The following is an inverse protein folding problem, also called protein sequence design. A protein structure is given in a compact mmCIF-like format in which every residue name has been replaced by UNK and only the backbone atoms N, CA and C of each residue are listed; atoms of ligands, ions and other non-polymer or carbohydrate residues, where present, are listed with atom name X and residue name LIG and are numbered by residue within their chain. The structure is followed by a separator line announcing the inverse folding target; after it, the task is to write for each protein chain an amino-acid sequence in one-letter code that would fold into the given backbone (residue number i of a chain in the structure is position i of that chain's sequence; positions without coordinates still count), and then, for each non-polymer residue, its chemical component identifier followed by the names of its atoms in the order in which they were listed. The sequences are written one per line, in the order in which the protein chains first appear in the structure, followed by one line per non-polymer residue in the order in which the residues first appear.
data_IF_523114237205
#
_entry.id   IF_523114237205
#
_cell.length_a   1.000
_cell.length_b   1.000
_cell.length_c   1.000
_cell.angle_alpha   90.00
_cell.angle_beta   90.00
_cell.angle_gamma   90.00
#
_symmetry.space_group_name_H-M   'P 1'
#
loop_
_entity.id
_entity.type
_entity.pdbx_description
1 polymer ?
#
# COMPACT_ATOMS: atom_id res chain seq x y z
N UNK A 1 -12.23 18.96 42.96
CA UNK A 1 -10.78 18.63 42.94
C UNK A 1 -10.60 17.71 41.73
N UNK A 2 -10.41 18.29 40.71
CA UNK A 2 -10.67 17.83 39.23
C UNK A 2 -9.12 17.37 39.11
N UNK A 3 -8.59 15.96 38.83
CA UNK A 3 -7.40 15.43 38.44
C UNK A 3 -6.89 15.35 37.14
N UNK A 4 -6.41 16.35 36.38
CA UNK A 4 -6.01 16.25 35.09
C UNK A 4 -5.06 15.41 34.94
N UNK A 5 -5.60 14.29 34.33
CA UNK A 5 -4.70 13.45 33.53
C UNK A 5 -3.94 13.71 32.41
N UNK A 6 -2.91 14.24 32.63
CA UNK A 6 -1.92 14.81 31.52
C UNK A 6 -1.41 13.45 30.98
N UNK A 7 -1.97 13.08 29.84
CA UNK A 7 -1.52 11.91 28.83
C UNK A 7 -0.04 12.55 28.15
N UNK A 8 1.17 12.48 28.55
CA UNK A 8 2.11 12.31 27.82
C UNK A 8 2.16 11.17 26.50
N UNK A 9 1.86 11.81 25.78
CA UNK A 9 2.19 11.62 24.82
C UNK A 9 3.87 11.36 23.85
N UNK A 10 4.15 10.29 23.76
CA UNK A 10 5.48 9.89 23.13
C UNK A 10 5.56 10.17 22.02
N UNK A 11 6.27 10.91 21.50
CA UNK A 11 7.03 10.88 19.85
C UNK A 11 6.42 9.98 18.68
N UNK A 12 6.36 8.49 19.55
CA UNK A 12 6.75 7.45 18.77
C UNK A 12 5.25 7.28 18.68
N UNK A 13 3.74 7.82 18.69
CA UNK A 13 2.97 7.48 18.37
C UNK A 13 2.64 8.68 17.47
N UNK A 14 3.07 9.83 17.03
CA UNK A 14 2.53 10.09 15.83
C UNK A 14 2.64 9.59 14.73
N UNK A 15 3.52 8.41 14.39
CA UNK A 15 4.43 7.54 12.85
C UNK A 15 2.92 6.85 13.16
N UNK A 16 3.04 5.66 14.19
CA UNK A 16 2.07 4.28 14.27
C UNK A 16 0.46 5.24 13.74
N UNK A 17 0.10 6.40 13.59
CA UNK A 17 -0.92 6.84 12.93
C UNK A 17 -1.27 7.06 11.85
N UNK A 18 -0.66 6.96 11.09
CA UNK A 18 -0.89 6.98 9.55
C UNK A 18 -1.51 5.61 8.70
N UNK A 19 -1.59 4.42 9.17
CA UNK A 19 -2.01 3.62 8.82
C UNK A 19 -3.43 3.25 9.03
N UNK A 20 -3.51 3.27 10.34
CA UNK A 20 -4.52 2.98 11.45
C UNK A 20 -5.48 3.84 11.03
N UNK A 21 -5.15 4.78 11.74
CA UNK A 21 -6.50 6.08 12.17
C UNK A 21 -6.81 6.84 10.55
N UNK A 22 -5.96 6.79 9.40
CA UNK A 22 -6.03 7.32 8.60
C UNK A 22 -6.80 6.44 8.10
N UNK A 23 -6.82 4.94 7.91
CA UNK A 23 -7.64 3.85 7.44
C UNK A 23 -8.90 3.88 8.35
N UNK A 24 -9.07 4.17 9.63
CA UNK A 24 -10.57 4.07 10.51
C UNK A 24 -11.45 5.16 9.55
N UNK A 25 -10.94 6.63 9.21
CA UNK A 25 -11.09 7.32 8.64
C UNK A 25 -12.14 6.71 7.33
N UNK A 26 -11.89 5.84 6.53
CA UNK A 26 -12.39 5.52 5.46
C UNK A 26 -13.65 4.81 5.58
N UNK A 27 -14.71 5.48 5.45
CA UNK A 27 -16.25 5.10 5.86
C UNK A 27 -16.37 3.93 5.17
N UNK A 28 -17.51 3.74 5.68
CA UNK A 28 -17.27 2.43 6.85
C UNK A 28 -17.44 0.81 6.35
N UNK A 29 -16.44 0.21 6.37
CA UNK A 29 -15.92 -0.96 6.92
C UNK A 29 -16.04 -1.42 8.02
N UNK A 30 -16.81 -2.00 8.02
CA UNK A 30 -16.87 -1.86 10.11
C UNK A 30 -16.32 -3.08 11.15
N UNK A 31 -15.41 -2.92 10.24
CA UNK A 31 -14.50 -3.60 10.89
C UNK A 31 -12.67 -3.34 10.40
N UNK A 32 -12.32 -2.91 11.27
CA UNK A 32 -10.64 -2.81 11.60
C UNK A 32 -9.83 -3.94 10.81
N UNK A 33 -10.12 -5.36 10.69
CA UNK A 33 -9.52 -6.03 10.43
C UNK A 33 -9.75 -6.16 8.52
N UNK A 34 -10.75 -5.62 7.72
CA UNK A 34 -11.27 -5.84 6.22
C UNK A 34 -9.78 -4.94 5.62
N UNK A 35 -8.98 -4.03 6.14
CA UNK A 35 -7.88 -3.40 5.37
C UNK A 35 -6.29 -4.30 5.41
N UNK A 36 -6.42 -4.52 6.97
CA UNK A 36 -5.26 -6.20 6.82
C UNK A 36 -5.92 -6.69 6.05
N UNK A 37 -7.30 -7.23 6.17
CA UNK A 37 -7.60 -8.49 4.78
C UNK A 37 -7.17 -7.97 3.73
N UNK A 38 -7.54 -6.89 2.81
CA UNK A 38 -7.21 -6.81 1.92
C UNK A 38 -5.44 -6.39 1.69
N UNK A 39 -5.01 -6.15 2.39
CA UNK A 39 -4.01 -6.09 2.02
C UNK A 39 -2.64 -8.05 1.61
N UNK A 40 -3.45 -8.24 2.78
CA UNK A 40 -2.94 -10.12 2.95
C UNK A 40 -3.48 -10.56 1.48
N UNK A 41 -4.46 -10.09 0.46
CA UNK A 41 -5.45 -10.28 -0.13
C UNK A 41 -4.66 -10.27 -1.29
N UNK A 42 -4.01 -9.12 -1.48
CA UNK A 42 -3.19 -8.56 -2.37
C UNK A 42 -1.78 -9.29 -2.81
N UNK A 43 -0.97 -9.22 -1.31
CA UNK A 43 -0.27 -10.39 -1.70
C UNK A 43 -0.32 -11.84 -1.88
N UNK A 44 -1.36 -12.32 -1.43
CA UNK A 44 -1.79 -13.78 -1.65
C UNK A 44 -2.21 -13.94 -3.13
N UNK A 45 -2.43 -12.81 -3.71
CA UNK A 45 -3.05 -12.53 -5.07
C UNK A 45 -1.61 -12.79 -6.16
N UNK A 46 -0.42 -12.40 -5.76
CA UNK A 46 1.00 -12.18 -6.35
C UNK A 46 1.51 -13.93 -6.53
N UNK A 47 0.61 -14.78 -5.48
CA UNK A 47 1.69 -16.14 -5.23
C UNK A 47 2.66 -16.33 -4.53
N UNK A 48 2.91 -17.69 -3.95
CA UNK A 48 3.60 -17.60 -2.66
C UNK A 48 5.49 -17.82 -2.80
N UNK A 49 5.68 -18.13 -4.09
CA UNK A 49 7.30 -18.48 -4.18
C UNK A 49 7.31 -17.16 -5.37
N UNK A 50 6.89 -15.89 -4.57
CA UNK A 50 7.75 -14.60 -5.49
C UNK A 50 8.45 -13.71 -4.22
N UNK A 51 9.23 -12.96 -4.88
CA UNK A 51 10.27 -11.96 -4.64
C UNK A 51 9.07 -11.08 -4.70
N UNK A 52 9.10 -10.36 -3.68
CA UNK A 52 7.94 -8.83 -3.55
C UNK A 52 9.05 -7.62 -2.72
N UNK A 53 9.09 -6.65 -3.70
CA UNK A 53 9.81 -5.96 -2.80
C UNK A 53 8.73 -4.78 -2.61
N UNK A 54 8.34 -4.19 -1.15
CA UNK A 54 6.99 -3.63 -0.60
C UNK A 54 7.37 -2.17 -0.57
N UNK A 55 7.58 -1.05 -1.26
CA UNK A 55 8.02 -0.04 -1.26
C UNK A 55 6.83 0.99 0.00
N UNK A 56 6.98 1.57 0.93
CA UNK A 56 6.38 2.49 1.59
C UNK A 56 5.90 1.81 2.75
N UNK A 57 6.80 0.49 2.72
CA UNK A 57 6.15 -0.35 3.92
C UNK A 57 5.64 -0.24 5.14
N UNK A 58 6.04 0.70 6.37
CA UNK A 58 5.79 1.24 7.58
C UNK A 58 5.80 0.96 8.39
N UNK A 59 5.18 0.04 9.13
CA UNK A 59 5.00 -0.56 10.23
C UNK A 59 4.86 -2.16 9.42
N UNK A 60 5.24 -2.33 8.24
CA UNK A 60 5.25 -3.94 7.85
C UNK A 60 4.23 -4.80 7.59
N UNK A 61 2.89 -3.98 7.52
CA UNK A 61 1.69 -4.63 7.58
C UNK A 61 1.63 -5.31 6.27
N UNK A 62 1.90 -4.87 5.22
CA UNK A 62 2.04 -5.06 3.42
C UNK A 62 3.31 -6.12 3.06
N UNK A 63 4.09 -6.15 4.19
CA UNK A 63 5.01 -6.84 3.24
C UNK A 63 5.05 -8.52 3.31
N UNK A 64 5.55 -9.37 2.73
CA UNK A 64 5.37 -10.81 2.66
C UNK A 64 6.20 -11.29 3.62
N UNK A 65 6.16 -12.14 4.15
CA UNK A 65 7.26 -13.51 4.58
C UNK A 65 7.38 -14.18 3.62
N UNK A 66 7.37 -14.06 2.93
CA UNK A 66 7.81 -15.38 1.66
C UNK A 66 9.61 -15.06 1.02
N UNK A 67 10.10 -15.70 0.93
CA UNK A 67 11.42 -16.17 1.14
C UNK A 67 11.84 -14.93 -0.37
N UNK A 68 13.07 -13.99 0.04
CA UNK A 68 13.73 -13.06 -0.57
C UNK A 68 12.11 -12.09 -0.43
N UNK A 69 11.34 -11.78 0.39
CA UNK A 69 10.21 -10.50 -0.05
C UNK A 69 11.13 -9.69 0.99
N UNK A 70 11.30 -8.06 1.04
CA UNK A 70 11.36 -7.16 1.85
C UNK A 70 11.17 -5.92 1.71
N UNK A 71 10.36 -5.52 3.03
CA UNK A 71 9.67 -3.62 2.64
C UNK A 71 10.84 -2.81 3.22
N UNK A 72 10.71 -1.96 2.61
CA UNK A 72 11.55 -0.69 2.71
C UNK A 72 11.06 0.36 3.10
N UNK A 73 11.71 1.36 3.75
CA UNK A 73 10.91 2.51 4.12
C UNK A 73 11.66 3.37 4.92
N UNK A 74 11.74 5.10 4.48
CA UNK A 74 12.72 5.83 5.08
C UNK A 74 12.36 6.16 6.37
N UNK A 75 11.01 6.15 6.97
CA UNK A 75 11.18 6.25 8.02
C UNK A 75 11.57 5.24 9.10
N UNK A 76 12.15 5.43 10.08
CA UNK A 76 13.29 4.57 11.38
C UNK A 76 12.23 4.20 12.10
N UNK A 77 11.65 4.99 12.76
CA UNK A 77 10.32 4.56 13.93
C UNK A 77 9.62 3.77 13.13
N UNK A 78 9.01 4.02 12.07
CA UNK A 78 8.26 2.79 11.21
C UNK A 78 8.76 1.30 11.08
N UNK A 79 10.34 1.33 10.57
CA UNK A 79 11.33 0.21 10.31
C UNK A 79 11.39 -0.67 11.99
N UNK A 80 11.71 0.15 12.96
CA UNK A 80 12.18 -0.20 14.07
C UNK A 80 10.60 -0.88 14.42
N UNK A 81 9.40 -0.57 14.21
CA UNK A 81 8.32 -0.58 14.36
C UNK A 81 7.47 -2.03 13.87
N UNK A 82 8.01 -2.06 12.43
CA UNK A 82 8.23 -3.45 11.64
C UNK A 82 8.48 -4.78 12.12
N UNK A 83 9.92 -4.60 12.58
CA UNK A 83 10.62 -5.46 12.79
C UNK A 83 10.18 -6.02 13.98
N UNK A 84 10.12 -5.02 15.48
CA UNK A 84 9.12 -5.54 16.52
C UNK A 84 7.96 -6.24 16.09
N UNK A 85 7.05 -5.87 15.48
CA UNK A 85 5.67 -6.04 15.36
C UNK A 85 5.75 -7.86 14.34
N UNK A 86 6.49 -7.92 13.74
CA UNK A 86 6.49 -9.04 12.51
C UNK A 86 8.29 -9.53 12.35
N UNK A 87 8.87 -10.28 13.34
CA UNK A 87 9.96 -10.71 13.30
C UNK A 87 10.46 -11.67 12.38
N UNK A 88 9.25 -12.14 11.77
CA UNK A 88 9.35 -13.04 10.51
C UNK A 88 9.27 -12.34 8.85
N UNK A 89 9.14 -11.36 9.25
CA UNK A 89 9.52 -10.53 7.75
C UNK A 89 10.81 -9.86 8.29
N UNK A 90 11.83 -9.76 6.55
CA UNK A 90 12.39 -8.57 6.02
C UNK A 90 12.39 -7.41 5.99
N UNK A 91 13.24 -6.12 6.59
CA UNK A 91 12.85 -4.95 6.26
C UNK A 91 14.34 -4.13 6.22
N UNK A 92 14.18 -2.94 5.66
CA UNK A 92 15.43 -2.26 5.40
C UNK A 92 14.79 -0.85 5.43
N UNK A 93 15.78 -0.39 6.29
CA UNK A 93 15.45 1.25 6.23
C UNK A 93 16.42 1.61 5.10
N UNK A 94 15.64 2.84 4.54
CA UNK A 94 16.40 3.44 3.09
C UNK A 94 15.81 3.96 2.09
N UNK A 95 16.12 5.17 1.59
CA UNK A 95 15.42 6.10 0.58
C UNK A 95 15.33 5.44 -0.77
N UNK A 96 13.89 4.63 -0.76
CA UNK A 96 13.92 4.03 -2.38
C UNK A 96 14.50 4.32 -3.38
N UNK A 97 14.26 6.10 -3.49
CA UNK A 97 14.62 5.94 -5.06
C UNK A 97 16.61 6.33 -5.15
N UNK A 98 16.97 6.34 -4.27
CA UNK A 98 18.16 6.03 -4.44
C UNK A 98 18.78 4.78 -3.97
N UNK A 99 18.02 4.00 -3.31
CA UNK A 99 18.16 2.40 -3.60
C UNK A 99 18.50 1.52 -5.16
N UNK A 100 19.37 0.68 -4.94
CA UNK A 100 19.55 0.33 -5.92
C UNK A 100 19.50 -1.25 -5.39
N UNK A 101 18.96 -2.37 -5.72
CA UNK A 101 19.06 -3.45 -5.38
C UNK A 101 20.53 -4.17 -6.12
N UNK A 102 20.52 -5.16 -5.66
CA UNK A 102 21.78 -5.98 -6.25
C UNK A 102 20.99 -6.66 -7.46
N UNK A 103 19.90 -7.68 -7.24
CA UNK A 103 18.68 -7.94 -7.84
C UNK A 103 16.99 -7.51 -8.06
N UNK A 104 16.52 -7.27 -9.00
CA UNK A 104 15.73 -7.13 -9.17
C UNK A 104 14.26 -8.22 -8.29
N UNK A 105 13.65 -7.49 -7.92
CA UNK A 105 12.38 -8.46 -7.72
C UNK A 105 11.08 -9.02 -8.23
N UNK A 106 10.28 -10.21 -8.73
CA UNK A 106 9.53 -10.49 -9.16
C UNK A 106 8.29 -9.35 -9.34
N UNK A 107 8.19 -8.82 -8.25
CA UNK A 107 7.09 -8.26 -7.85
C UNK A 107 7.31 -6.64 -7.34
N UNK A 108 6.91 -5.89 -7.40
CA UNK A 108 6.63 -4.82 -6.52
C UNK A 108 5.17 -4.46 -5.98
N UNK A 109 5.09 -4.03 -4.54
CA UNK A 109 4.25 -3.72 -4.41
C UNK A 109 4.40 -2.18 -3.65
N UNK A 110 3.04 -1.40 -3.42
CA UNK A 110 3.06 0.43 -2.91
C UNK A 110 1.82 0.44 -2.02
N UNK A 111 1.33 -0.01 -0.95
CA UNK A 111 0.26 -0.26 -0.06
C UNK A 111 -0.30 1.06 0.55
N UNK A 112 -1.36 1.88 0.41
CA UNK A 112 -1.65 2.93 0.74
C UNK A 112 0.00 4.05 1.14
N UNK A 113 0.41 4.50 -0.03
CA UNK A 113 1.87 5.25 0.04
C UNK A 113 1.66 6.47 -0.72
N UNK A 114 1.27 6.03 -1.90
CA UNK A 114 1.18 7.36 -3.01
C UNK A 114 0.98 8.59 -2.55
N UNK A 115 -0.75 8.07 -2.07
CA UNK A 115 -1.61 9.70 -1.37
C UNK A 115 -0.83 10.65 -0.47
N UNK A 116 0.52 10.27 0.29
CA UNK A 116 0.84 10.84 1.26
C UNK A 116 1.80 11.75 0.38
N UNK A 117 2.44 11.37 -0.92
CA UNK A 117 3.87 11.99 -1.62
C UNK A 117 3.31 13.08 -2.17
N UNK A 118 4.16 14.32 -2.55
CA UNK A 118 3.59 14.94 -3.59
C UNK A 118 3.54 14.91 -5.24
N UNK A 119 3.40 15.40 -6.26
CA UNK A 119 3.37 14.50 -7.52
C UNK A 119 5.04 14.04 -8.10
N UNK A 120 6.20 14.59 -7.31
CA UNK A 120 7.26 14.67 -7.86
C UNK A 120 7.75 13.32 -7.56
N UNK A 121 7.53 13.10 -6.33
CA UNK A 121 7.52 11.56 -5.26
C UNK A 121 6.84 10.59 -5.66
N UNK A 122 6.01 10.77 -6.24
CA UNK A 122 4.87 9.83 -6.37
C UNK A 122 5.30 9.58 -8.30
N UNK A 123 6.18 10.06 -9.22
CA UNK A 123 6.43 9.74 -10.34
C UNK A 123 7.58 9.54 -9.98
N UNK A 124 8.01 9.68 -9.16
CA UNK A 124 10.19 8.71 -8.99
C UNK A 124 9.89 7.27 -8.27
N UNK A 125 8.63 7.22 -7.38
CA UNK A 125 8.14 5.98 -6.78
C UNK A 125 7.56 4.84 -7.72
N UNK A 126 7.06 5.34 -8.58
CA UNK A 126 6.45 4.37 -9.76
C UNK A 126 7.55 3.90 -10.76
N UNK A 127 8.05 5.01 -11.25
CA UNK A 127 9.42 4.81 -11.63
C UNK A 127 10.19 3.69 -11.65
N UNK A 128 10.35 3.69 -10.00
CA UNK A 128 11.54 2.61 -8.98
C UNK A 128 10.80 1.47 -8.96
N UNK A 129 9.31 1.86 -8.69
CA UNK A 129 8.76 0.03 -8.81
C UNK A 129 8.98 -0.70 -10.13
N UNK A 130 8.36 0.27 -11.07
CA UNK A 130 8.84 -0.88 -12.66
C UNK A 130 9.86 -0.65 -12.81
N UNK A 131 11.36 -0.12 -12.50
CA UNK A 131 12.89 -0.52 -12.80
C UNK A 131 12.57 -1.72 -11.72
N UNK A 132 12.65 -2.04 -10.51
CA UNK A 132 12.76 -3.12 -9.84
C UNK A 132 11.92 -3.91 -9.97
N UNK A 133 10.76 -4.43 -10.45
CA UNK A 133 10.21 -5.36 -10.47
C UNK A 133 10.81 -5.70 -11.92
N UNK A 134 10.24 -7.56 -12.20
CA UNK A 134 11.04 -8.42 -13.40
C UNK A 134 9.94 -8.57 -13.89
N UNK A 135 8.17 -8.75 -12.62
CA UNK A 135 7.05 -9.25 -13.84
C UNK A 135 6.13 -8.11 -13.80
N UNK A 136 5.38 -7.87 -12.26
CA UNK A 136 4.54 -6.75 -12.20
C UNK A 136 4.28 -5.68 -10.94
N UNK A 137 4.51 -4.71 -11.12
CA UNK A 137 3.79 -3.66 -10.59
C UNK A 137 2.36 -3.39 -9.86
N UNK A 138 2.10 -3.50 -8.47
CA UNK A 138 0.95 -3.59 -7.67
C UNK A 138 0.83 -2.19 -7.04
N UNK A 139 -0.01 -1.52 -6.76
CA UNK A 139 0.03 -0.06 -6.15
C UNK A 139 -1.61 -0.49 -5.69
N UNK A 140 -1.80 -0.56 -4.21
CA UNK A 140 -2.96 -0.43 -3.91
C UNK A 140 -3.12 0.65 -2.41
N UNK A 141 -4.56 1.54 -3.44
CA UNK A 141 -4.37 2.96 -2.71
C UNK A 141 -5.84 3.13 -2.47
N UNK A 142 -5.97 4.70 -2.13
CA UNK A 142 -7.39 5.42 -2.36
C UNK A 142 -8.14 5.25 -3.80
N UNK A 143 -9.05 4.77 -3.72
CA UNK A 143 -9.97 5.56 -5.56
C UNK A 143 -9.44 6.79 -5.58
N UNK A 144 -9.89 6.71 -6.88
CA UNK A 144 -9.57 8.41 -7.39
C UNK A 144 -10.70 9.05 -6.69
N UNK A 145 -12.52 8.25 -6.90
CA UNK A 145 -13.50 8.42 -6.66
C UNK A 145 -13.91 9.02 -5.16
N UNK A 146 -12.90 8.29 -4.18
CA UNK A 146 -12.92 8.71 -2.56
C UNK A 146 -13.61 10.17 -1.91
N UNK A 147 -14.24 10.07 -1.26
CA UNK A 147 -14.48 11.56 -0.48
C UNK A 147 -14.42 12.03 0.64
N UNK A 148 -13.03 12.15 0.90
CA UNK A 148 -12.41 12.26 1.84
C UNK A 148 -13.60 13.69 3.12
N UNK A 149 -12.91 13.68 4.52
CA UNK A 149 -13.45 14.48 5.38
C UNK A 149 -12.45 15.18 5.03
N UNK A 150 -13.00 16.59 5.78
CA UNK A 150 -11.77 17.95 5.47
C UNK A 150 -10.82 17.79 6.94
N UNK A 151 -10.95 16.93 7.71
CA UNK A 151 -10.00 16.40 8.90
C UNK A 151 -8.53 15.49 8.07
N UNK A 152 -9.45 14.78 7.25
CA UNK A 152 -8.18 13.77 6.15
C UNK A 152 -7.41 14.94 5.27
N UNK A 153 -8.04 15.78 4.98
CA UNK A 153 -7.79 16.59 3.84
C UNK A 153 -6.09 17.92 4.51
N UNK A 154 -7.04 17.84 5.64
CA UNK A 154 -6.22 18.58 6.59
C UNK A 154 -4.49 18.05 7.10
N UNK A 155 -4.52 17.22 7.49
CA UNK A 155 -3.62 15.66 7.98
C UNK A 155 -2.95 15.44 6.93
N UNK A 156 -3.53 15.19 5.32
CA UNK A 156 -2.78 14.73 4.25
C UNK A 156 -2.15 15.82 3.35
N UNK A 157 -1.39 16.66 3.65
CA UNK A 157 -1.60 17.81 2.49
C UNK A 157 -1.24 17.65 0.58
N UNK A 158 -1.15 16.30 0.37
CA UNK A 158 -1.05 15.63 -1.38
C UNK A 158 -2.48 14.87 -1.28
N UNK A 159 -3.35 14.71 -0.27
CA UNK A 159 -4.31 13.97 -0.82
C UNK A 159 -5.20 14.09 -1.57
N UNK A 160 -5.68 15.23 -1.80
CA UNK A 160 -6.75 15.58 -3.21
C UNK A 160 -5.58 15.71 -4.50
N UNK A 161 -4.61 16.63 -4.62
CA UNK A 161 -3.25 15.93 -6.00
C UNK A 161 -3.43 14.68 -5.80
N UNK A 162 -3.48 14.09 -5.21
CA UNK A 162 -3.04 12.32 -5.30
C UNK A 162 -4.61 11.94 -6.19
N UNK A 163 -5.59 12.11 -5.33
CA UNK A 163 -7.10 11.62 -6.08
C UNK A 163 -7.40 12.27 -7.44
N UNK A 164 -7.51 13.60 -7.91
CA UNK A 164 -7.44 14.34 -8.91
C UNK A 164 -6.25 13.67 -10.32
N UNK A 165 -5.23 13.51 -9.47
CA UNK A 165 -4.11 13.10 -10.70
C UNK A 165 -3.82 11.56 -10.92
N UNK A 166 -4.19 10.96 -10.16
CA UNK A 166 -3.58 9.38 -9.83
C UNK A 166 -4.00 8.43 -11.24
N UNK A 167 -4.91 8.72 -11.64
CA UNK A 167 -5.76 8.20 -12.92
C UNK A 167 -4.65 8.25 -14.60
N UNK A 168 -4.24 9.68 -14.29
CA UNK A 168 -3.29 9.92 -15.13
C UNK A 168 -1.66 9.71 -14.91
N UNK A 169 -1.53 10.00 -13.50
CA UNK A 169 -0.12 9.03 -13.24
C UNK A 169 0.01 7.84 -13.27
N UNK A 170 -1.23 6.91 -13.47
CA UNK A 170 -1.37 5.38 -13.61
C UNK A 170 -1.97 5.21 -14.77
N UNK A 171 -1.83 6.00 -16.35
CA UNK A 171 -2.40 5.97 -17.29
C UNK A 171 -2.25 4.61 -18.02
N UNK A 172 -0.95 4.03 -17.73
CA UNK A 172 -0.18 2.93 -18.34
C UNK A 172 -0.07 1.43 -17.16
N UNK A 173 -1.52 1.71 -16.34
CA UNK A 173 -1.92 0.70 -15.76
C UNK A 173 -3.15 0.06 -15.95
N UNK A 174 -3.37 -0.79 -15.36
CA UNK A 174 -4.85 -1.21 -15.13
C UNK A 174 -5.19 -1.29 -13.68
N UNK A 175 -6.73 -0.22 -13.91
CA UNK A 175 -7.47 0.20 -12.46
C UNK A 175 -8.11 -0.98 -12.31
N UNK A 176 -8.39 -1.55 -11.13
CA UNK A 176 -9.08 -2.73 -10.56
C UNK A 176 -10.29 -1.71 -9.53
N UNK A 177 -11.40 -1.67 -9.01
CA UNK A 177 -12.31 -1.48 -8.24
C UNK A 177 -11.84 -2.63 -7.53
N UNK A 178 -11.57 -2.85 -6.19
CA UNK A 178 -11.50 -3.22 -4.78
C UNK A 178 -12.60 -2.97 -3.79
N UNK A 179 -12.94 -1.86 -3.27
CA UNK A 179 -13.93 -1.53 -2.45
C UNK A 179 -14.53 -0.42 -3.46
N UNK A 180 -15.87 0.07 -4.21
CA UNK A 180 -16.28 1.00 -4.83
C UNK A 180 -16.16 2.33 -4.08
N UNK A 181 -15.87 3.18 -4.84
CA UNK A 181 -15.38 4.74 -4.24
C UNK A 181 -14.52 4.83 -2.75
N UNK A 182 -13.63 3.69 -2.53
CA UNK A 182 -12.57 3.42 -1.25
C UNK A 182 -11.48 3.14 -1.65
N UNK A 183 -11.31 2.09 -2.48
CA UNK A 183 -9.93 1.31 -3.02
C UNK A 183 -9.54 0.94 -4.53
N UNK A 184 -9.20 1.56 -4.80
CA UNK A 184 -8.56 0.87 -5.76
C UNK A 184 -7.14 0.20 -5.54
N UNK A 185 -6.52 -0.78 -6.69
CA UNK A 185 -5.77 -1.26 -6.80
C UNK A 185 -4.92 -1.01 -8.75
N UNK A 186 -3.92 -0.92 -8.25
CA UNK A 186 -3.13 -0.94 -10.18
C UNK A 186 -2.06 -1.60 -10.66
N UNK A 187 -2.77 -2.41 -11.41
CA UNK A 187 -1.60 -3.62 -11.69
C UNK A 187 -0.97 -2.84 -13.39
N UNK A 188 0.66 -2.89 -13.55
CA UNK A 188 1.41 -2.70 -14.50
C UNK A 188 2.10 -4.02 -14.66
N UNK A 189 2.11 -5.18 -15.55
CA UNK A 189 2.68 -6.11 -16.32
C UNK A 189 3.61 -5.89 -17.33
N UNK A 190 4.59 -6.56 -16.74
CA UNK A 190 6.35 -5.68 -17.77
C UNK A 190 6.02 -7.25 -19.25
N UNK A 191 5.24 -8.21 -19.20
CA UNK A 191 5.29 -9.07 -19.91
C UNK A 191 4.24 -8.81 -21.45
N UNK A 192 3.43 -7.51 -20.77
CA UNK A 192 2.36 -7.09 -21.62
C UNK A 192 2.62 -6.53 -22.90
N UNK A 193 4.52 -6.12 -23.19
CA UNK A 193 4.64 -5.43 -24.42
C UNK A 193 4.82 -6.54 -25.51
N UNK A 194 4.31 -7.87 -25.22
CA UNK A 194 4.27 -8.65 -26.67
C UNK A 194 3.00 -9.80 -26.69
N UNK A 195 1.99 -9.82 -25.46
CA UNK A 195 0.89 -10.57 -25.35
C UNK A 195 -0.31 -9.86 -24.53
N UNK A 196 -1.02 -9.45 -25.31
CA UNK A 196 -2.81 -8.87 -24.69
C UNK A 196 -3.67 -10.22 -24.50
N UNK A 197 -3.23 -11.17 -23.39
CA UNK A 197 -3.85 -12.11 -23.65
C UNK A 197 -4.43 -11.99 -21.89
N UNK A 198 -5.77 -11.53 -21.89
CA UNK A 198 -6.94 -11.53 -20.70
C UNK A 198 -6.76 -12.31 -19.78
N UNK A 199 -5.78 -11.71 -18.54
CA UNK A 199 -6.51 -12.39 -17.60
C UNK A 199 -6.85 -11.51 -16.59
N UNK A 200 -8.41 -11.61 -16.97
CA UNK A 200 -8.97 -10.94 -15.89
C UNK A 200 -9.38 -11.53 -15.21
N UNK A 201 -9.83 -11.09 -13.77
CA UNK A 201 -9.91 -11.74 -12.65
C UNK A 201 -11.34 -11.02 -12.81
N UNK A 202 -12.73 -11.82 -13.59
CA UNK A 202 -13.89 -11.52 -13.59
C UNK A 202 -14.16 -10.98 -11.71
N UNK A 203 -15.52 -10.07 -12.58
CA UNK A 203 -15.82 -9.29 -10.88
C UNK A 203 -16.57 -10.40 -10.01
N UNK A 204 -17.13 -11.91 -10.63
CA UNK A 204 -18.06 -12.68 -9.81
C UNK A 204 -16.73 -13.58 -8.86
N UNK A 205 -15.24 -13.79 -9.65
CA UNK A 205 -14.32 -14.46 -8.86
C UNK A 205 -13.60 -13.41 -7.46
N UNK A 206 -13.77 -12.28 -8.16
CA UNK A 206 -13.82 -11.00 -7.12
C UNK A 206 -14.40 -10.93 -5.81
N UNK A 207 -15.47 -10.95 -6.13
CA UNK A 207 -16.68 -11.18 -5.03
C UNK A 207 -16.86 -12.25 -4.69
N UNK A 208 -16.57 -13.41 -4.87
CA UNK A 208 -16.22 -14.82 -4.50
C UNK A 208 -15.29 -14.65 -3.25
N UNK A 209 -14.53 -14.06 -3.26
CA UNK A 209 -12.76 -13.96 -3.01
C UNK A 209 -13.45 -13.15 -1.39
N UNK A 210 -13.78 -11.85 -1.62
CA UNK A 210 -14.29 -10.87 -0.83
C UNK A 210 -15.06 -11.50 0.01
N UNK A 211 -16.05 -12.54 -0.15
CA UNK A 211 -17.24 -13.58 0.47
C UNK A 211 -16.33 -14.62 1.46
N UNK A 212 -15.40 -15.41 0.83
CA UNK A 212 -14.55 -16.14 1.86
C UNK A 212 -13.37 -15.12 2.88
N UNK A 213 -13.56 -14.34 2.43
CA UNK A 213 -12.80 -13.35 3.72
C UNK A 213 -13.61 -12.68 4.65
N UNK A 214 -14.69 -12.70 4.40
CA UNK A 214 -15.63 -12.10 5.61
C UNK A 214 -15.10 -12.69 6.64
N UNK A 215 -15.03 -11.85 7.96
CA UNK A 215 -15.04 -12.21 9.26
C UNK A 215 -16.44 -12.96 9.61
N UNK A 216 -16.34 -14.01 10.82
CA UNK A 216 -17.78 -14.54 11.22
C UNK A 216 -18.26 -13.73 12.19
#
# INVERSE_FOLDING_TARGET
MLMMLTFSMSVGSLFAWDSWEFMSQVKPIDNNHAYINIRNFVIDLQGRNKRILDIGCGIGDSTSNGKGCIGIDNNRDAIDAAIKKHPDKSFKLGVITSWKPEENYDITTSMFYLHKLNASKRKQIISVAKRCADERVVILDLSPDYQPSERMIEENPYLIDFLVNSRKEMADFTEHTMIQDNISMWTFDKKDEYDKKEDIIDSKTLKKILYLYRPI
#
